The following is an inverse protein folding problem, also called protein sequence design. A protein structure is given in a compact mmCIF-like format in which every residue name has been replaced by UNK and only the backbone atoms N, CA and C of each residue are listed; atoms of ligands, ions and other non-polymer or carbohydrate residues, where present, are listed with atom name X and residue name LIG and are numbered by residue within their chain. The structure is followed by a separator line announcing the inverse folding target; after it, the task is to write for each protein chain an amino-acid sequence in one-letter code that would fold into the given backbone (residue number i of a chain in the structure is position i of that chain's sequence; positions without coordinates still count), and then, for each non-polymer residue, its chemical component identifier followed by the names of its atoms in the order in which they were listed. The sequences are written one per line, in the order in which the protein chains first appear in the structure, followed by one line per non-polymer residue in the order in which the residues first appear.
data_IF_671547239246
#
_entry.id   IF_671547239246
#
_cell.length_a   1.000
_cell.length_b   1.000
_cell.length_c   1.000
_cell.angle_alpha   90.00
_cell.angle_beta   90.00
_cell.angle_gamma   90.00
#
_symmetry.space_group_name_H-M   'P 1'
#
loop_
_entity.id
_entity.type
_entity.pdbx_description
1 polymer ?
#
# COMPACT_ATOMS: atom_id res chain seq x y z
N UNK A 1 -45.32 -1.06 -48.32
CA UNK A 1 -46.38 -2.05 -47.89
C UNK A 1 -45.77 -1.82 -45.84
N UNK A 2 -46.67 -1.27 -45.37
CA UNK A 2 -46.25 -1.04 -43.81
C UNK A 2 -46.98 -2.62 -43.12
N UNK A 3 -45.73 -2.50 -42.16
CA UNK A 3 -46.27 -3.67 -40.77
C UNK A 3 -45.89 -3.15 -40.03
N UNK A 4 -46.46 -2.74 -39.10
CA UNK A 4 -46.09 -1.70 -37.77
C UNK A 4 -46.58 -2.94 -36.69
N UNK A 5 -46.04 -4.16 -35.85
CA UNK A 5 -46.49 -4.00 -34.57
C UNK A 5 -45.99 -5.26 -33.63
N UNK A 6 -45.21 -4.55 -32.55
CA UNK A 6 -45.58 -5.31 -31.31
C UNK A 6 -45.38 -4.87 -30.25
N UNK A 7 -45.64 -3.72 -29.55
CA UNK A 7 -45.51 -3.24 -28.42
C UNK A 7 -46.30 -4.52 -27.23
N UNK A 8 -44.70 -4.50 -26.25
CA UNK A 8 -45.56 -5.33 -25.60
C UNK A 8 -44.79 -4.44 -24.18
N UNK A 9 -45.44 -3.49 -23.27
CA UNK A 9 -45.69 -3.18 -22.09
C UNK A 9 -46.47 -4.24 -20.86
N UNK A 10 -45.38 -4.38 -20.14
CA UNK A 10 -46.23 -5.18 -18.73
C UNK A 10 -45.72 -4.87 -17.64
N UNK A 11 -47.20 -4.92 -16.64
CA UNK A 11 -46.82 -3.85 -15.77
C UNK A 11 -46.26 -3.90 -14.70
N UNK A 12 -46.16 -2.78 -13.76
CA UNK A 12 -45.93 -2.54 -12.30
C UNK A 12 -47.08 -3.01 -11.24
N UNK A 13 -46.00 -4.11 -10.52
CA UNK A 13 -46.78 -4.35 -9.29
C UNK A 13 -46.53 -4.12 -8.19
N UNK A 14 -46.73 -3.28 -7.09
CA UNK A 14 -46.60 -3.07 -5.97
C UNK A 14 -46.80 -3.87 -5.02
N UNK A 15 -45.68 -4.15 -4.19
CA UNK A 15 -46.06 -4.35 -2.80
C UNK A 15 -45.66 -3.48 -1.75
N UNK A 16 -46.75 -3.47 -1.00
CA UNK A 16 -46.31 -2.55 0.46
C UNK A 16 -46.75 -3.34 1.93
N UNK A 17 -45.68 -3.52 2.49
CA UNK A 17 -45.50 -4.33 4.10
C UNK A 17 -45.50 -3.67 4.78
N UNK A 18 -46.19 -3.40 5.65
CA UNK A 18 -46.19 -1.79 6.91
C UNK A 18 -46.05 -3.19 8.34
N UNK A 19 -44.85 -2.53 8.97
CA UNK A 19 -44.36 -2.60 10.43
C UNK A 19 -45.15 -3.26 11.05
N UNK A 20 -44.37 -3.97 12.13
CA UNK A 20 -44.35 -3.69 14.04
C UNK A 20 -43.09 -3.79 14.68
N UNK A 21 -43.39 -2.97 15.53
CA UNK A 21 -42.58 -2.72 16.68
C UNK A 21 -42.83 -3.93 17.84
N UNK A 22 -42.02 -4.82 17.99
CA UNK A 22 -41.85 -4.75 20.02
C UNK A 22 -40.54 -4.59 20.56
N UNK A 23 -40.61 -3.65 21.32
CA UNK A 23 -39.77 -3.06 22.51
C UNK A 23 -40.23 -4.09 23.96
N UNK A 24 -39.73 -4.74 23.93
CA UNK A 24 -39.51 -5.93 25.46
C UNK A 24 -38.18 -5.34 26.35
N UNK A 25 -38.39 -4.36 26.92
CA UNK A 25 -38.19 -4.12 28.54
C UNK A 25 -37.99 -5.38 29.59
N UNK A 26 -37.40 -6.11 29.86
CA UNK A 26 -37.15 -6.86 30.99
C UNK A 26 -36.19 -6.92 32.14
N UNK A 27 -36.77 -6.39 33.00
CA UNK A 27 -35.94 -6.10 34.04
C UNK A 27 -36.31 -7.38 35.15
N UNK A 28 -35.30 -7.84 35.51
CA UNK A 28 -35.28 -9.01 36.55
C UNK A 28 -34.54 -8.94 37.94
N UNK A 29 -35.03 -8.27 38.78
CA UNK A 29 -34.23 -8.52 40.04
C UNK A 29 -34.94 -9.68 40.78
N UNK A 30 -33.91 -10.40 41.08
CA UNK A 30 -34.46 -11.68 42.37
C UNK A 30 -33.39 -11.27 43.58
N UNK A 31 -33.45 -10.82 44.46
CA UNK A 31 -33.29 -10.87 45.55
C UNK A 31 -33.57 -12.03 46.38
N UNK A 32 -32.22 -12.32 47.30
CA UNK A 32 -32.16 -13.86 47.86
C UNK A 32 -31.66 -13.63 49.37
N UNK A 33 -32.32 -13.15 50.50
CA UNK A 33 -32.24 -13.21 51.70
C UNK A 33 -31.46 -14.59 52.72
N UNK A 34 -30.71 -14.46 53.32
CA UNK A 34 -30.25 -15.06 54.67
C UNK A 34 -29.69 -14.36 54.99
N UNK A 35 -29.96 -15.04 57.05
CA UNK A 35 -29.06 -14.25 58.32
C UNK A 35 -28.00 -14.87 58.90
N UNK A 36 -27.46 -14.51 59.63
CA UNK A 36 -26.56 -14.49 60.64
C UNK A 36 -25.43 -13.34 61.04
N UNK A 37 -26.04 -12.73 61.80
CA UNK A 37 -25.20 -12.05 62.80
C UNK A 37 -23.32 -12.24 64.01
N UNK A 38 -22.54 -11.88 63.97
CA UNK A 38 -22.52 -10.39 64.73
C UNK A 38 -20.65 -10.38 64.48
N UNK A 39 -20.12 -8.95 65.27
CA UNK A 39 -19.02 -8.52 65.21
C UNK A 39 -17.65 -8.66 66.12
N UNK A 40 -16.80 -9.18 65.51
CA UNK A 40 -15.48 -8.62 66.40
C UNK A 40 -14.15 -8.68 65.90
N UNK A 41 -13.55 -7.93 66.05
CA UNK A 41 -11.76 -7.77 65.23
C UNK A 41 -10.85 -8.55 66.31
N UNK A 42 -10.11 -9.30 65.90
CA UNK A 42 -8.69 -8.34 65.64
C UNK A 42 -7.54 -8.52 64.72
N UNK A 43 -7.36 -7.20 64.02
CA UNK A 43 -6.28 -6.73 62.96
C UNK A 43 -5.24 -7.40 63.61
N UNK A 44 -4.16 -8.25 63.36
CA UNK A 44 -2.98 -8.01 62.89
C UNK A 44 -2.57 -9.64 62.35
N UNK A 45 -2.05 -9.37 61.00
CA UNK A 45 -0.79 -9.77 60.63
C UNK A 45 -0.82 -10.13 58.85
N UNK A 46 0.09 -8.79 58.52
CA UNK A 46 0.31 -8.16 56.76
C UNK A 46 0.74 -10.09 56.19
N UNK A 47 1.08 -9.31 54.54
CA UNK A 47 1.00 -8.69 53.87
C UNK A 47 0.19 -8.94 52.51
N UNK A 48 -0.16 -8.31 51.54
CA UNK A 48 0.24 -8.03 50.28
C UNK A 48 -0.59 -6.62 49.66
N UNK A 49 0.12 -5.95 48.78
CA UNK A 49 0.21 -5.54 47.42
C UNK A 49 -1.18 -4.60 46.96
N UNK A 50 -1.47 -3.53 47.11
CA UNK A 50 -2.08 -2.77 46.26
C UNK A 50 -1.69 -2.57 45.09
N UNK A 51 -1.82 -4.08 43.70
CA UNK A 51 -1.01 -3.59 42.74
C UNK A 51 -2.33 -2.55 41.66
N UNK A 52 -1.72 -1.57 41.46
CA UNK A 52 -2.30 -0.46 40.52
C UNK A 52 -2.53 -1.27 39.26
N UNK A 53 -4.03 -1.45 38.69
CA UNK A 53 -4.14 -2.20 37.82
C UNK A 53 -3.93 -0.60 36.82
N UNK A 54 -2.81 -1.70 36.20
CA UNK A 54 -2.37 -0.35 34.62
C UNK A 54 -3.64 0.22 34.01
N UNK A 55 -3.97 1.43 33.86
CA UNK A 55 -5.17 2.24 32.57
C UNK A 55 -4.17 1.49 31.19
N UNK A 56 -4.94 0.83 30.70
CA UNK A 56 -4.87 0.41 29.21
C UNK A 56 -4.39 1.66 28.55
N UNK A 57 -3.28 2.09 28.60
CA UNK A 57 -2.55 2.80 27.17
C UNK A 57 -2.84 2.40 25.98
N UNK A 58 -2.74 3.02 24.91
CA UNK A 58 -2.82 2.71 23.49
C UNK A 58 -1.36 2.25 23.18
N UNK A 59 -0.98 0.25 22.75
CA UNK A 59 -0.02 -0.04 22.78
C UNK A 59 0.98 1.55 21.78
N UNK A 60 1.63 1.21 21.62
CA UNK A 60 2.75 2.13 20.31
C UNK A 60 2.37 1.20 19.44
N UNK A 61 2.10 1.73 18.06
CA UNK A 61 1.54 1.23 16.72
C UNK A 61 3.11 0.19 16.02
N UNK A 62 2.75 -1.36 16.42
CA UNK A 62 4.10 -2.22 16.12
C UNK A 62 4.40 -1.86 15.19
N UNK A 63 5.97 -1.79 14.88
CA UNK A 63 6.21 -1.52 13.64
C UNK A 63 7.01 -2.87 13.25
N UNK A 64 7.36 -3.44 12.29
CA UNK A 64 7.80 -4.51 11.87
C UNK A 64 9.22 -4.54 10.67
N UNK A 65 10.37 -5.11 11.52
CA UNK A 65 10.91 -5.36 10.35
C UNK A 65 11.37 -6.51 9.16
N UNK A 66 11.44 -5.92 7.89
CA UNK A 66 11.77 -6.67 6.82
C UNK A 66 12.74 -6.50 5.96
N UNK A 67 13.80 -7.10 5.05
CA UNK A 67 14.47 -7.02 4.31
C UNK A 67 13.97 -6.71 2.55
N UNK A 68 14.15 -5.75 2.20
CA UNK A 68 13.08 -5.40 0.99
C UNK A 68 14.57 -4.84 0.03
N UNK A 69 14.35 -5.02 -0.96
CA UNK A 69 15.39 -4.11 -2.00
C UNK A 69 14.90 -2.89 -2.87
N UNK A 70 16.01 -1.86 -2.67
CA UNK A 70 15.79 -0.89 -4.02
C UNK A 70 16.67 -1.09 -5.24
N UNK A 71 15.84 -0.84 -6.53
CA UNK A 71 16.73 -1.05 -7.32
C UNK A 71 17.86 -0.23 -8.60
N UNK A 72 18.95 -0.30 -8.70
CA UNK A 72 19.73 0.38 -8.94
C UNK A 72 20.35 0.68 -10.30
N UNK A 73 20.74 0.90 -11.43
CA UNK A 73 21.30 1.31 -12.35
C UNK A 73 22.66 0.63 -12.72
N UNK A 74 23.12 -0.43 -13.33
CA UNK A 74 24.77 -0.91 -13.21
C UNK A 74 24.60 -0.25 -15.06
N UNK A 75 25.83 -0.09 -15.12
CA UNK A 75 26.42 0.19 -16.38
C UNK A 75 27.79 -1.04 -16.71
N UNK A 76 27.71 -1.76 -17.61
CA UNK A 76 28.66 -2.42 -18.01
C UNK A 76 29.17 -2.28 -19.23
N UNK A 77 30.31 -1.59 -19.56
CA UNK A 77 30.38 -1.58 -21.52
C UNK A 77 29.39 -0.72 -22.17
N UNK A 78 28.46 0.18 -21.54
CA UNK A 78 27.44 0.64 -22.40
C UNK A 78 26.20 0.06 -22.40
N UNK A 79 26.26 -1.31 -21.47
CA UNK A 79 24.31 -1.50 -21.08
C UNK A 79 24.38 -1.71 -19.76
N UNK A 80 23.01 -0.98 -19.72
CA UNK A 80 22.63 -0.64 -18.15
C UNK A 80 21.78 -1.97 -18.10
N UNK A 81 21.62 -2.09 -16.58
CA UNK A 81 21.01 -3.34 -15.98
C UNK A 81 20.57 -3.09 -14.80
N UNK A 82 19.61 -3.89 -14.70
CA UNK A 82 18.77 -3.32 -12.93
C UNK A 82 19.43 -4.10 -11.72
N UNK A 83 19.63 -3.64 -10.87
CA UNK A 83 20.57 -4.70 -9.97
C UNK A 83 20.00 -4.49 -8.32
N UNK A 84 19.67 -5.32 -7.82
CA UNK A 84 19.32 -5.13 -6.66
C UNK A 84 20.58 -4.96 -5.62
N UNK A 85 19.56 -4.00 -4.59
CA UNK A 85 20.71 -3.48 -3.59
C UNK A 85 19.61 -3.86 -1.97
N UNK A 86 19.87 -4.55 -1.41
CA UNK A 86 19.21 -5.18 0.58
C UNK A 86 19.17 -4.04 1.18
N UNK A 87 18.00 -3.86 1.65
CA UNK A 87 17.65 -2.56 2.52
C UNK A 87 16.93 -3.21 3.38
N UNK A 88 17.24 -2.84 5.12
CA UNK A 88 16.51 -3.20 5.72
C UNK A 88 15.50 -2.03 6.34
N UNK A 89 14.38 -2.55 6.23
CA UNK A 89 12.67 -1.52 6.68
C UNK A 89 12.66 -1.59 7.91
N UNK A 90 12.12 -1.04 8.34
CA UNK A 90 11.12 -0.73 9.73
C UNK A 90 10.37 0.06 9.76
N UNK A 91 9.00 -1.11 9.24
CA UNK A 91 7.41 0.25 9.05
C UNK A 91 6.11 -0.39 9.52
N UNK A 92 4.80 -0.38 9.66
CA UNK A 92 3.51 -0.99 10.41
C UNK A 92 3.69 -1.78 9.35
N UNK A 93 3.04 -2.80 9.94
CA UNK A 93 2.80 -4.51 8.85
C UNK A 93 1.65 -4.06 7.72
N UNK A 94 2.41 -3.20 6.74
CA UNK A 94 1.30 -3.00 5.46
C UNK A 94 2.51 -2.58 4.31
N UNK A 95 2.00 -3.20 3.29
CA UNK A 95 2.84 -2.96 2.04
C UNK A 95 3.02 -1.57 1.55
N UNK A 96 2.04 -1.14 2.10
CA UNK A 96 2.28 0.32 1.09
C UNK A 96 3.38 1.34 1.82
N UNK A 97 3.25 0.99 3.31
CA UNK A 97 4.40 1.52 4.40
C UNK A 97 5.50 1.28 4.22
N UNK A 98 5.67 -0.08 3.76
CA UNK A 98 7.23 -0.51 3.23
C UNK A 98 7.78 0.00 1.99
N UNK A 99 6.71 -0.42 0.88
CA UNK A 99 6.95 0.30 0.04
C UNK A 99 7.28 1.88 -0.51
N UNK A 100 6.68 3.47 0.71
CA UNK A 100 6.83 4.12 1.20
C UNK A 100 8.24 4.66 1.55
N UNK A 101 8.59 3.42 2.49
CA UNK A 101 10.11 4.08 2.88
C UNK A 101 11.23 3.35 2.24
N UNK A 102 10.83 2.46 1.13
CA UNK A 102 11.59 2.22 -0.29
C UNK A 102 11.84 2.97 -0.84
N UNK A 103 10.84 3.55 -1.51
CA UNK A 103 11.43 4.53 -2.66
C UNK A 103 11.62 5.74 -1.87
N UNK A 104 11.35 6.36 -0.47
CA UNK A 104 11.67 7.65 -0.28
C UNK A 104 13.80 7.40 -0.21
N UNK A 105 14.20 5.60 0.40
CA UNK A 105 15.29 5.65 0.35
C UNK A 105 15.80 5.55 -1.15
N UNK A 106 15.32 4.99 -2.45
CA UNK A 106 15.77 5.09 -3.75
C UNK A 106 15.67 5.97 -4.42
N UNK A 107 14.82 7.76 -3.59
CA UNK A 107 15.32 8.60 -4.08
C UNK A 107 16.10 9.82 -3.84
N UNK A 108 16.37 9.19 -2.46
CA UNK A 108 17.30 10.80 -1.80
C UNK A 108 18.75 9.55 -1.09
N UNK A 109 18.92 8.66 -1.07
CA UNK A 109 20.11 7.70 -1.16
C UNK A 109 20.84 7.75 -1.87
N UNK A 110 22.39 7.99 -2.11
CA UNK A 110 23.28 7.63 -3.27
C UNK A 110 23.42 6.02 -3.29
N UNK A 111 23.96 5.64 -4.62
CA UNK A 111 24.00 4.27 -5.34
C UNK A 111 25.63 4.08 -4.54
N UNK A 112 25.54 2.67 -4.67
CA UNK A 112 27.06 2.19 -4.52
C UNK A 112 28.07 2.86 -5.91
N UNK A 113 29.49 2.71 -5.49
CA UNK A 113 30.49 3.65 -6.13
C UNK A 113 30.33 2.89 -7.54
N UNK A 114 30.00 1.58 -8.35
CA UNK A 114 29.64 0.88 -9.26
C UNK A 114 28.02 0.95 -9.93
N UNK A 115 27.52 1.93 -9.26
CA UNK A 115 25.37 1.75 -9.43
C UNK A 115 25.46 3.60 -9.76
N UNK A 116 24.06 3.80 -10.30
CA UNK A 116 23.51 4.70 -10.78
C UNK A 116 22.33 5.17 -10.47
N UNK A 117 22.02 6.37 -9.92
CA UNK A 117 20.04 6.76 -10.41
C UNK A 117 20.37 7.33 -11.20
N UNK A 118 19.18 7.02 -12.55
CA UNK A 118 18.59 7.54 -13.78
C UNK A 118 17.40 8.12 -13.15
N UNK A 119 17.47 8.66 -12.40
CA UNK A 119 16.00 9.45 -11.31
C UNK A 119 16.50 10.89 -11.40
N UNK A 120 15.83 11.66 -11.97
CA UNK A 120 15.82 13.03 -11.99
C UNK A 120 15.97 13.59 -10.58
N UNK A 121 17.32 14.62 -10.05
CA UNK A 121 17.10 15.22 -8.79
C UNK A 121 15.70 15.48 -8.32
N UNK A 122 15.71 15.94 -7.40
CA UNK A 122 14.02 16.45 -6.62
C UNK A 122 12.84 15.90 -6.88
N UNK A 123 12.84 14.49 -7.81
CA UNK A 123 11.58 13.19 -7.90
C UNK A 123 11.44 13.08 -6.60
N UNK A 124 10.10 13.01 -5.99
CA UNK A 124 9.40 12.65 -5.15
C UNK A 124 7.59 11.68 -5.46
N UNK A 125 7.63 11.16 -4.45
CA UNK A 125 6.05 10.50 -4.43
C UNK A 125 5.17 11.35 -3.86
N UNK A 126 4.57 11.70 -4.92
CA UNK A 126 2.92 12.58 -4.39
C UNK A 126 2.18 11.36 -3.69
N UNK A 127 1.73 10.17 -4.62
CA UNK A 127 0.67 9.29 -3.70
C UNK A 127 1.77 7.76 -4.03
N UNK A 128 1.49 6.93 -2.99
CA UNK A 128 1.97 5.74 -3.28
C UNK A 128 0.47 5.01 -2.42
N UNK A 129 -0.30 3.72 -3.44
CA UNK A 129 -0.75 2.70 -2.32
C UNK A 129 -0.89 1.27 -2.69
N UNK A 130 -1.19 0.46 -2.75
CA UNK A 130 -1.09 -0.91 -2.75
C UNK A 130 -2.54 -1.87 -2.70
N UNK A 131 -2.66 -1.97 -3.23
CA UNK A 131 -4.45 -3.19 -3.95
C UNK A 131 -4.56 -4.27 -4.13
N UNK A 132 -4.78 -5.24 -3.29
CA UNK A 132 -4.73 -6.84 -4.46
C UNK A 132 -3.11 -7.05 -4.69
N UNK A 133 -2.38 -6.69 -4.00
CA UNK A 133 -0.77 -6.74 -4.84
C UNK A 133 -0.43 -5.79 -5.58
N UNK A 134 -1.22 -5.21 -6.13
CA UNK A 134 -0.83 -3.85 -7.24
C UNK A 134 -0.83 -2.76 -6.76
N UNK A 135 0.43 -2.38 -7.10
CA UNK A 135 1.07 -0.90 -6.90
C UNK A 135 0.51 0.41 -7.72
N UNK A 136 -0.11 1.29 -7.10
CA UNK A 136 -0.58 2.52 -7.64
C UNK A 136 0.90 3.69 -7.40
N UNK A 137 1.49 4.61 -7.91
CA UNK A 137 2.38 5.67 -7.32
C UNK A 137 2.45 6.90 -8.47
N UNK A 138 1.67 7.54 -8.15
CA UNK A 138 1.75 8.94 -8.32
C UNK A 138 3.50 9.68 -7.73
N UNK A 139 4.04 10.35 -8.94
CA UNK A 139 5.39 10.77 -9.28
C UNK A 139 5.26 12.46 -9.83
N UNK A 140 6.10 13.14 -8.70
CA UNK A 140 6.54 14.54 -9.32
C UNK A 140 6.63 14.88 -10.63
N UNK A 141 6.27 16.14 -11.59
CA UNK A 141 6.59 16.07 -12.64
C UNK A 141 8.14 16.06 -13.07
N UNK A 142 9.21 16.26 -11.90
CA UNK A 142 10.89 16.49 -12.09
C UNK A 142 10.80 15.06 -12.43
N UNK A 143 9.90 13.99 -12.58
CA UNK A 143 10.63 12.45 -13.20
C UNK A 143 10.63 12.29 -14.51
N UNK A 144 10.05 13.07 -15.07
CA UNK A 144 9.38 13.00 -16.53
C UNK A 144 10.76 13.81 -17.66
N UNK A 145 11.61 14.66 -16.60
CA UNK A 145 12.36 15.25 -17.28
C UNK A 145 14.17 14.58 -17.74
N UNK A 146 14.77 15.11 -18.64
CA UNK A 146 16.25 14.81 -19.13
C UNK A 146 16.29 13.43 -19.48
N UNK A 147 17.41 13.23 -19.38
CA UNK A 147 17.94 12.29 -20.19
C UNK A 147 17.59 11.97 -21.80
N UNK A 148 18.27 10.76 -22.51
CA UNK A 148 18.02 10.22 -23.81
C UNK A 148 17.31 9.15 -23.27
N UNK A 149 16.95 8.24 -24.33
CA UNK A 149 16.07 6.88 -24.36
C UNK A 149 16.83 6.04 -23.17
N UNK A 150 17.99 5.66 -23.15
CA UNK A 150 18.71 4.25 -21.84
C UNK A 150 18.50 5.45 -20.85
N UNK A 151 18.56 6.32 -20.49
CA UNK A 151 18.05 6.66 -18.70
C UNK A 151 16.88 6.83 -18.81
N UNK A 152 16.14 6.99 -19.71
CA UNK A 152 14.65 7.02 -19.30
C UNK A 152 14.23 5.39 -19.17
N UNK A 153 14.55 4.35 -19.69
CA UNK A 153 14.50 2.99 -19.68
C UNK A 153 15.12 2.75 -18.31
N UNK A 154 16.45 2.52 -17.97
CA UNK A 154 17.38 2.92 -16.80
C UNK A 154 16.18 3.31 -15.74
N UNK A 155 15.81 4.54 -15.72
CA UNK A 155 14.83 5.24 -14.40
C UNK A 155 13.42 4.27 -14.05
N UNK A 156 12.78 4.17 -15.23
CA UNK A 156 11.76 3.24 -15.25
C UNK A 156 11.93 1.61 -15.07
N UNK A 157 12.72 1.02 -15.29
CA UNK A 157 13.68 -0.15 -14.26
C UNK A 157 13.69 0.24 -12.88
N UNK A 158 14.39 1.26 -12.40
CA UNK A 158 14.41 1.70 -10.98
C UNK A 158 12.87 1.39 -10.04
N UNK A 159 11.98 1.98 -10.56
CA UNK A 159 11.11 2.49 -10.33
C UNK A 159 10.10 0.93 -10.03
N UNK A 160 10.14 0.64 -11.56
CA UNK A 160 9.22 -1.24 -11.56
C UNK A 160 9.55 -2.49 -11.01
N UNK A 161 10.98 -2.48 -10.70
CA UNK A 161 11.53 -3.73 -9.69
C UNK A 161 11.56 -3.33 -8.61
N UNK A 162 12.01 -1.76 -8.06
CA UNK A 162 11.69 -1.22 -6.30
C UNK A 162 9.85 -1.38 -5.89
N UNK A 163 8.86 -1.04 -6.93
CA UNK A 163 7.39 -0.96 -6.37
C UNK A 163 7.21 -2.85 -6.54
N UNK A 164 7.67 -3.81 -7.55
CA UNK A 164 7.52 -4.65 -7.27
C UNK A 164 8.18 -5.50 -6.14
N UNK A 165 8.92 -4.77 -5.35
CA UNK A 165 10.44 -5.78 -4.28
C UNK A 165 9.06 -6.85 -3.69
N UNK A 166 8.21 -6.51 -2.98
CA UNK A 166 7.07 -7.01 -2.30
C UNK A 166 6.59 -8.14 -2.97
N UNK A 167 6.41 -8.50 -3.59
CA UNK A 167 5.94 -9.28 -4.86
C UNK A 167 6.25 -8.79 -6.70
N UNK A 168 6.85 -9.91 -6.85
CA UNK A 168 7.23 -9.51 -8.50
C UNK A 168 6.19 -9.74 -9.66
N UNK A 169 5.02 -10.44 -9.12
CA UNK A 169 4.36 -10.67 -10.10
C UNK A 169 3.27 -9.26 -10.09
N UNK A 170 3.31 -8.44 -9.30
CA UNK A 170 2.53 -7.15 -8.93
C UNK A 170 2.36 -6.33 -10.29
N UNK A 171 1.34 -5.87 -10.90
CA UNK A 171 1.24 -5.01 -11.77
C UNK A 171 1.44 -3.27 -11.09
N UNK A 172 2.16 -3.00 -12.07
CA UNK A 172 2.12 -1.31 -11.48
C UNK A 172 1.71 -0.19 -12.65
N UNK A 173 0.99 0.73 -11.66
CA UNK A 173 0.08 1.95 -12.11
C UNK A 173 1.29 3.14 -11.86
N UNK A 174 1.94 3.64 -12.95
CA UNK A 174 2.56 5.08 -12.59
C UNK A 174 1.61 6.30 -13.77
N UNK A 175 1.85 7.24 -12.42
CA UNK A 175 0.91 8.63 -12.78
C UNK A 175 2.69 9.49 -12.58
N UNK A 176 2.37 10.67 -13.26
CA UNK A 176 2.87 11.77 -12.76
C UNK A 176 1.94 12.94 -12.79
N UNK A 177 1.94 13.60 -11.57
CA UNK A 177 1.07 14.96 -11.10
C UNK A 177 -0.49 14.40 -11.57
N UNK A 178 -0.76 13.41 -10.92
CA UNK A 178 -1.97 12.97 -11.04
C UNK A 178 -2.58 12.14 -12.41
N UNK A 179 -1.86 12.00 -13.52
CA UNK A 179 -2.12 11.35 -14.68
C UNK A 179 -1.22 10.10 -14.84
N UNK A 180 -1.58 9.61 -15.96
CA UNK A 180 -0.96 8.54 -16.01
C UNK A 180 0.21 8.34 -16.80
N UNK A 181 0.88 7.84 -16.45
CA UNK A 181 2.50 7.61 -17.51
C UNK A 181 2.42 6.87 -18.40
N UNK A 182 2.07 7.55 -19.50
CA UNK A 182 1.82 6.41 -20.86
C UNK A 182 3.01 6.59 -21.47
N UNK A 183 3.40 7.65 -21.31
CA UNK A 183 4.88 8.46 -22.29
C UNK A 183 5.59 8.81 -21.60
N UNK A 184 6.99 8.60 -21.55
CA UNK A 184 8.03 9.27 -20.67
C UNK A 184 8.91 10.20 -21.45
N UNK A 185 9.48 11.27 -21.16
CA UNK A 185 10.46 12.11 -21.88
C UNK A 185 10.15 12.46 -23.08
N UNK A 186 10.84 13.62 -23.65
CA UNK A 186 10.09 14.42 -24.83
C UNK A 186 10.69 13.27 -26.39
N UNK A 187 11.47 12.11 -26.12
CA UNK A 187 11.84 11.18 -27.20
C UNK A 187 10.28 10.07 -27.36
N UNK A 188 9.66 10.07 -26.55
CA UNK A 188 8.36 9.35 -26.62
C UNK A 188 8.16 7.85 -26.04
N UNK A 189 9.13 7.41 -25.18
CA UNK A 189 9.10 6.28 -24.64
C UNK A 189 7.71 6.28 -24.10
N UNK A 190 7.51 5.62 -24.82
CA UNK A 190 6.10 4.24 -24.67
C UNK A 190 5.76 3.18 -23.42
N UNK A 191 5.15 3.72 -22.68
CA UNK A 191 5.02 3.02 -21.04
C UNK A 191 3.55 2.28 -21.20
N UNK A 192 3.25 1.02 -21.31
CA UNK A 192 2.60 -0.06 -21.16
C UNK A 192 1.37 0.34 -19.77
N UNK A 193 0.16 -0.02 -19.40
CA UNK A 193 -0.19 0.42 -18.32
C UNK A 193 -1.49 -0.51 -18.22
N UNK A 194 -1.24 -1.43 -16.97
CA UNK A 194 0.17 -1.47 -16.11
C UNK A 194 1.23 -1.68 -16.85
N UNK A 195 2.33 -1.51 -16.11
CA UNK A 195 3.83 -2.02 -16.63
C UNK A 195 3.74 -3.43 -15.24
N UNK A 196 4.56 -4.23 -15.71
CA UNK A 196 5.21 -5.56 -15.01
C UNK A 196 6.77 -5.79 -15.24
N UNK A 197 7.05 -6.47 -14.46
CA UNK A 197 8.60 -7.34 -14.87
C UNK A 197 8.72 -7.37 -16.74
N UNK A 198 7.84 -8.80 -16.62
CA UNK A 198 8.00 -9.49 -18.14
C UNK A 198 7.65 -8.10 -19.08
N UNK A 199 6.79 -7.47 -18.89
CA UNK A 199 6.69 -6.51 -19.96
C UNK A 199 8.10 -5.42 -20.33
N UNK A 200 8.51 -5.01 -18.92
CA UNK A 200 9.56 -3.91 -19.15
C UNK A 200 10.67 -5.21 -19.39
N UNK A 201 11.03 -6.60 -19.07
CA UNK A 201 12.54 -6.97 -19.83
C UNK A 201 12.08 -7.18 -21.25
N UNK A 202 10.74 -7.47 -21.53
CA UNK A 202 10.41 -7.51 -23.48
C UNK A 202 10.58 -6.39 -24.03
N UNK A 203 10.34 -5.20 -23.63
CA UNK A 203 9.84 -3.92 -24.43
C UNK A 203 11.35 -3.03 -24.09
N UNK A 204 11.70 -3.08 -23.49
CA UNK A 204 12.72 -1.95 -22.77
C UNK A 204 14.41 -2.76 -22.42
N UNK A 205 14.62 -3.77 -22.29
CA UNK A 205 15.55 -4.59 -22.00
C UNK A 205 16.38 -5.09 -23.83
N UNK A 206 17.58 -4.86 -23.63
CA UNK A 206 18.06 -5.79 -24.82
C UNK A 206 17.97 -7.25 -24.99
N UNK A 207 17.63 -7.72 -26.40
CA UNK A 207 17.44 -8.96 -26.48
C UNK A 207 18.47 -9.62 -26.41
N UNK A 208 18.90 -11.22 -25.57
CA UNK A 208 19.93 -11.25 -25.69
C UNK A 208 20.63 -12.43 -27.31
#
# INVERSE_FOLDING_TARGET
MEDPQNNRIIPIRIVAGIATVLIAVGAGLTWWTSTSRSPQEPVISSPDTTSPSPLISPSPSQTVEKTLAIYWVKDTNGKQTIVAQPVQIQAQNDPTAFLTVAFDQLLTSSPDANQLSEIPKGTTIQQLTTNNDDVYIDLSPEFTQGGGSTSMTGRLGQVVYTATTLNPNSKVWLSVGGKPLTVLGGEGLEIPQPITRPIFEKEFLPVP
#
